data_IF_963022289625
#
_entry.id   IF_963022289625
#
_cell.length_a   1.000
_cell.length_b   1.000
_cell.length_c   1.000
_cell.angle_alpha   90.00
_cell.angle_beta   90.00
_cell.angle_gamma   90.00
#
_symmetry.space_group_name_H-M   'P 1'
#
loop_
_entity.id
_entity.type
_entity.pdbx_description
1 polymer ?
#
# COMPACT_ATOMS: atom_id res chain seq x y z
N UNK A 1 -20.83 7.49 3.03
CA UNK A 1 -20.95 6.60 2.19
C UNK A 1 -19.52 5.91 1.78
N UNK A 2 -18.33 6.38 1.51
CA UNK A 2 -16.95 5.86 1.08
C UNK A 2 -16.40 5.78 2.68
N UNK A 3 -17.20 5.72 4.07
CA UNK A 3 -16.23 5.14 4.96
C UNK A 3 -16.02 4.09 5.49
N UNK A 4 -16.36 2.67 4.72
CA UNK A 4 -15.54 1.25 4.86
C UNK A 4 -14.45 1.19 4.10
N UNK A 5 -13.94 1.84 3.07
CA UNK A 5 -13.40 1.54 2.68
C UNK A 5 -12.09 2.44 3.08
N UNK A 6 -12.43 3.53 3.49
CA UNK A 6 -11.58 4.56 4.21
C UNK A 6 -10.59 3.79 5.25
N UNK A 7 -11.57 2.89 6.26
CA UNK A 7 -11.65 2.72 7.11
C UNK A 7 -10.67 1.05 7.06
N UNK A 8 -10.78 0.17 6.25
CA UNK A 8 -9.72 -0.66 5.66
C UNK A 8 -8.69 -0.05 5.20
N UNK A 9 -8.21 0.78 4.17
CA UNK A 9 -7.08 1.34 4.13
C UNK A 9 -6.74 2.15 5.32
N UNK A 10 -7.02 2.39 6.39
CA UNK A 10 -6.52 2.57 7.87
C UNK A 10 -6.19 1.12 8.54
N UNK A 11 -7.11 0.17 8.26
CA UNK A 11 -6.85 -1.01 8.91
C UNK A 11 -5.43 -1.48 8.29
N UNK A 12 -5.61 -1.60 7.22
CA UNK A 12 -4.38 -2.01 6.43
C UNK A 12 -3.04 -1.61 6.91
N UNK A 13 -3.07 -0.26 6.68
CA UNK A 13 -1.92 0.19 7.36
C UNK A 13 -0.97 -0.24 8.53
N UNK A 14 -2.37 0.37 9.25
CA UNK A 14 -1.75 -0.14 11.03
C UNK A 14 -1.27 -1.93 10.69
N UNK A 15 -2.25 -2.75 10.44
CA UNK A 15 -1.56 -4.15 10.22
C UNK A 15 -0.01 -4.53 9.57
N UNK A 16 0.28 -3.61 8.34
CA UNK A 16 1.29 -3.72 7.68
C UNK A 16 2.49 -3.13 8.27
N UNK A 17 2.70 -1.98 8.76
CA UNK A 17 3.54 -1.04 9.13
C UNK A 17 3.16 -0.14 10.18
N UNK A 18 2.12 -0.40 10.93
CA UNK A 18 1.94 0.10 12.96
C UNK A 18 2.93 0.07 13.38
N UNK A 19 2.70 -0.11 15.04
CA UNK A 19 3.68 -0.42 16.14
C UNK A 19 3.22 -1.72 16.25
N UNK A 20 2.28 -2.57 15.63
CA UNK A 20 2.16 -3.79 15.87
C UNK A 20 2.13 -4.50 14.86
N UNK A 21 3.10 -3.92 13.60
CA UNK A 21 3.09 -4.39 12.06
C UNK A 21 4.09 -5.24 12.12
N UNK A 22 3.92 -6.17 10.74
CA UNK A 22 4.89 -7.15 10.42
C UNK A 22 6.03 -7.35 10.31
N UNK A 23 6.85 -7.84 11.30
CA UNK A 23 8.32 -8.02 11.05
C UNK A 23 9.20 -7.34 9.11
N UNK A 24 9.69 -6.75 9.13
CA UNK A 24 10.40 -6.51 7.84
C UNK A 24 10.90 -7.69 6.83
N UNK A 25 11.28 -8.80 8.25
CA UNK A 25 11.77 -10.32 7.00
C UNK A 25 10.66 -11.12 6.67
N UNK A 26 9.55 -10.55 7.55
CA UNK A 26 8.83 -11.64 7.43
C UNK A 26 8.06 -11.41 6.05
N UNK A 27 7.57 -10.00 5.94
CA UNK A 27 7.26 -9.35 4.35
C UNK A 27 8.12 -9.47 3.38
N UNK A 28 9.34 -10.26 3.04
CA UNK A 28 9.99 -11.00 2.19
C UNK A 28 9.52 -12.29 1.54
N UNK A 29 8.82 -12.80 2.79
CA UNK A 29 8.32 -14.35 2.76
C UNK A 29 7.39 -14.45 1.49
N UNK A 30 7.34 -15.53 0.82
CA UNK A 30 6.14 -15.92 -0.23
C UNK A 30 5.14 -15.62 0.49
N UNK A 31 4.61 -16.48 1.46
CA UNK A 31 3.19 -16.62 1.91
C UNK A 31 3.01 -15.05 2.49
N UNK A 32 4.00 -13.78 2.81
CA UNK A 32 3.24 -12.76 3.03
C UNK A 32 2.70 -12.22 2.15
N UNK A 33 3.44 -12.39 0.78
CA UNK A 33 3.32 -11.29 -0.42
C UNK A 33 1.93 -12.34 -0.89
N UNK A 34 1.48 -13.09 -0.85
CA UNK A 34 0.34 -13.73 -1.28
C UNK A 34 -0.82 -13.48 -0.49
N UNK A 35 -0.04 -13.36 1.02
CA UNK A 35 -1.53 -12.86 1.66
C UNK A 35 -1.86 -11.10 1.56
N UNK A 36 -0.90 -10.32 0.48
CA UNK A 36 -1.67 -8.89 0.83
C UNK A 36 -2.19 -9.03 -0.46
N UNK A 37 -1.34 -9.42 -2.18
CA UNK A 37 -2.13 -9.70 -3.14
C UNK A 37 -3.64 -9.93 -3.19
N UNK A 38 -4.10 -11.15 -1.79
CA UNK A 38 -5.43 -11.35 -1.64
C UNK A 38 -5.77 -10.14 -1.05
N UNK A 39 -5.34 -9.30 0.04
CA UNK A 39 -6.02 -7.99 0.63
C UNK A 39 -6.31 -7.35 -0.51
N UNK A 40 -5.45 -7.07 -1.25
CA UNK A 40 -5.53 -6.20 -2.29
C UNK A 40 -6.53 -6.71 -3.35
N UNK A 41 -7.23 -7.77 -3.87
CA UNK A 41 -8.12 -8.31 -4.63
C UNK A 41 -9.20 -8.51 -3.85
N UNK A 42 -9.17 -8.48 -2.58
CA UNK A 42 -10.60 -9.04 -1.95
C UNK A 42 -10.98 -7.10 -1.81
N UNK A 43 -10.40 -6.16 -1.85
CA UNK A 43 -10.37 -4.84 -1.93
C UNK A 43 -10.93 -4.02 -2.72
N UNK A 44 -10.24 -4.54 -3.93
CA UNK A 44 -11.28 -4.15 -5.10
C UNK A 44 -12.27 -4.97 -5.23
N UNK A 45 -12.25 -5.86 -5.20
CA UNK A 45 -13.56 -6.61 -5.55
C UNK A 45 -14.87 -6.23 -4.27
N UNK A 46 -14.88 -5.92 -3.36
CA UNK A 46 -15.52 -5.64 -2.70
C UNK A 46 -15.88 -4.04 -2.77
N UNK A 47 -15.27 -3.67 -3.04
CA UNK A 47 -15.49 -2.11 -2.96
C UNK A 47 -15.53 -1.02 -4.22
N UNK A 48 -15.25 -2.00 -5.34
CA UNK A 48 -15.40 -1.40 -6.54
C UNK A 48 -15.79 0.02 -7.00
N UNK A 49 -17.37 -0.17 -6.56
CA UNK A 49 -18.14 1.59 -7.14
C UNK A 49 -17.65 2.78 -5.68
N UNK A 50 -17.42 2.07 -4.43
CA UNK A 50 -17.07 3.19 -3.43
C UNK A 50 -15.71 3.60 -3.47
N UNK A 51 -14.60 2.72 -4.04
CA UNK A 51 -13.40 3.55 -4.41
C UNK A 51 -13.59 4.12 -5.96
N UNK A 52 -14.11 4.11 -6.74
CA UNK A 52 -14.17 4.74 -7.88
C UNK A 52 -14.99 6.20 -7.42
N UNK A 53 -15.62 6.47 -6.38
CA UNK A 53 -16.62 7.54 -5.74
C UNK A 53 -15.43 8.41 -5.18
N UNK A 54 -14.65 7.65 -4.43
CA UNK A 54 -13.85 8.12 -3.19
C UNK A 54 -12.25 8.70 -4.50
N UNK A 55 -12.18 8.00 -5.25
CA UNK A 55 -10.83 8.66 -6.05
C UNK A 55 -11.03 9.26 -7.55
N UNK A 56 -12.11 9.32 -8.09
CA UNK A 56 -12.64 9.82 -9.31
C UNK A 56 -13.75 11.38 -8.68
N UNK A 57 -14.56 10.94 -8.10
CA UNK A 57 -15.72 11.48 -7.79
C UNK A 57 -15.98 12.66 -6.32
N UNK A 58 -14.80 12.81 -5.52
CA UNK A 58 -14.92 13.36 -4.18
C UNK A 58 -14.55 14.77 -4.43
N UNK A 59 -14.07 15.21 -5.30
CA UNK A 59 -14.19 16.88 -5.65
C UNK A 59 -14.90 17.45 -5.16
N UNK A 60 -15.00 18.80 -4.20
CA UNK A 60 -15.76 19.38 -3.44
C UNK A 60 -16.18 19.13 -2.62
N UNK A 61 -15.80 17.90 -1.71
CA UNK A 61 -15.90 17.20 -0.98
C UNK A 61 -15.19 17.22 -0.06
N UNK A 62 -15.77 16.86 1.95
CA UNK A 62 -14.35 17.21 2.51
C UNK A 62 -13.31 15.92 2.81
N UNK A 63 -13.48 14.65 1.54
CA UNK A 63 -12.52 13.95 0.89
C UNK A 63 -11.75 13.63 -0.37
N UNK A 64 -11.61 15.45 -0.78
CA UNK A 64 -11.07 15.71 -2.21
C UNK A 64 -9.64 15.53 -2.00
N UNK A 65 -9.20 15.53 -0.81
CA UNK A 65 -7.87 15.58 -0.92
C UNK A 65 -7.66 14.67 0.30
N UNK A 66 -8.10 13.14 0.11
CA UNK A 66 -7.95 11.95 0.74
C UNK A 66 -6.83 11.88 0.19
N UNK A 67 -6.40 11.60 -0.81
CA UNK A 67 -5.23 10.41 -1.23
C UNK A 67 -4.13 11.08 -0.76
N UNK A 68 -3.96 12.24 -0.84
CA UNK A 68 -2.71 13.10 -0.30
C UNK A 68 -2.90 13.24 0.61
N UNK A 69 -3.72 12.71 1.65
CA UNK A 69 -3.68 13.24 3.34
C UNK A 69 -2.98 11.67 3.37
N UNK A 70 -3.42 10.70 2.84
CA UNK A 70 -3.17 9.27 3.28
C UNK A 70 -2.10 8.83 2.96
N UNK A 71 -1.30 9.31 1.94
CA UNK A 71 0.09 9.52 1.73
C UNK A 71 1.26 10.09 2.41
N UNK A 72 0.12 11.41 3.09
CA UNK A 72 1.19 12.05 4.02
C UNK A 72 1.06 11.26 5.40
N UNK A 73 0.21 10.52 5.87
CA UNK A 73 0.41 10.02 6.98
C UNK A 73 0.67 8.91 7.23
N UNK A 74 0.32 7.65 6.33
CA UNK A 74 1.38 6.81 5.47
C UNK A 74 2.81 6.91 5.58
N UNK A 75 3.45 7.94 4.83
CA UNK A 75 4.41 8.39 5.07
C UNK A 75 5.01 8.74 6.56
N UNK A 76 4.79 8.81 6.90
CA UNK A 76 5.15 9.29 9.02
C UNK A 76 4.94 8.09 9.62
N UNK A 77 3.66 7.03 9.01
CA UNK A 77 3.51 5.89 9.58
C UNK A 77 4.93 4.70 9.53
N UNK A 78 5.25 4.97 7.92
CA UNK A 78 6.25 3.88 7.58
C UNK A 78 7.72 4.33 7.76
N UNK A 79 7.75 5.51 8.06
CA UNK A 79 9.32 6.12 8.56
C UNK A 79 9.44 5.93 9.84
N UNK A 80 8.55 5.67 10.69
CA UNK A 80 8.38 5.29 12.05
C UNK A 80 8.96 3.84 12.06
N UNK A 81 8.04 2.57 11.59
CA UNK A 81 8.11 1.64 10.98
C UNK A 81 9.65 1.33 10.83
N UNK A 82 10.51 2.13 9.79
CA UNK A 82 11.61 1.96 8.95
C UNK A 82 12.64 2.02 10.23
N UNK A 83 12.24 2.76 11.32
CA UNK A 83 13.21 3.60 12.43
C UNK A 83 13.53 2.47 13.33
N UNK A 84 12.20 1.68 13.75
CA UNK A 84 12.20 0.35 14.40
C UNK A 84 13.08 -0.65 13.87
N UNK A 85 12.67 -0.89 12.83
CA UNK A 85 13.63 -1.87 11.60
C UNK A 85 14.43 -1.89 11.80
N UNK A 86 15.49 -0.63 11.59
CA UNK A 86 16.47 -0.72 11.40
C UNK A 86 17.29 -0.66 12.77
N UNK A 87 16.77 -0.63 14.15
CA UNK A 87 17.05 -0.80 15.44
C UNK A 87 17.07 -2.38 15.26
N UNK A 88 15.90 -3.24 14.83
CA UNK A 88 15.99 -4.35 15.50
C UNK A 88 16.59 -5.09 13.80
N UNK A 89 16.83 -5.04 12.98
CA UNK A 89 18.01 -5.48 11.80
C UNK A 89 19.22 -4.56 11.58
N UNK A 90 20.00 -4.48 12.25
CA UNK A 90 21.01 -3.74 12.01
C UNK A 90 21.85 -3.80 11.11
N UNK A 91 21.90 -5.52 10.22
CA UNK A 91 22.15 -5.90 9.20
C UNK A 91 21.82 -4.90 7.83
N UNK A 92 20.51 -4.58 8.35
CA UNK A 92 19.84 -4.02 6.52
C UNK A 92 20.25 -2.94 6.67
N UNK A 93 20.24 -2.65 5.34
CA UNK A 93 20.31 -0.97 4.69
C UNK A 93 19.15 -0.26 4.60
N UNK A 94 18.74 0.14 6.17
CA UNK A 94 17.07 0.68 5.95
C UNK A 94 17.79 2.41 5.78
N UNK A 95 17.53 2.89 4.79
CA UNK A 95 18.05 4.17 4.90
C UNK A 95 17.63 4.97 2.56
N UNK A 96 16.39 5.23 3.19
CA UNK A 96 15.12 5.32 1.94
C UNK A 96 14.91 6.47 2.26
N UNK A 97 14.82 7.75 1.48
CA UNK A 97 14.24 8.56 1.71
C UNK A 97 13.04 8.86 2.26
N UNK A 98 12.20 9.74 2.32
CA UNK A 98 11.06 10.56 2.80
C UNK A 98 10.14 10.20 1.73
N UNK A 99 10.78 10.81 0.43
CA UNK A 99 10.27 11.19 -0.23
C UNK A 99 9.49 10.13 -1.16
N UNK A 100 10.69 9.07 -1.33
CA UNK A 100 10.41 7.59 -2.10
C UNK A 100 9.55 6.92 -1.19
N UNK A 101 9.16 6.96 0.01
CA UNK A 101 8.29 6.38 0.69
C UNK A 101 6.93 6.75 0.18
N UNK A 102 6.72 8.47 0.49
CA UNK A 102 5.34 8.92 -0.39
C UNK A 102 5.18 8.51 -1.61
N UNK A 103 6.51 8.52 -2.41
CA UNK A 103 5.93 8.20 -4.35
C UNK A 103 5.33 6.89 -3.86
N UNK A 104 6.00 6.00 -3.16
CA UNK A 104 5.20 4.45 -3.01
C UNK A 104 3.89 4.13 -3.24
N UNK A 105 2.99 5.44 -1.91
CA UNK A 105 1.95 5.20 -1.49
C UNK A 105 1.07 6.01 -2.55
N UNK A 106 1.55 7.10 -3.49
CA UNK A 106 1.04 7.40 -4.57
C UNK A 106 1.30 6.46 -5.84
N UNK A 107 1.79 5.71 -5.70
CA UNK A 107 2.06 5.03 -6.98
C UNK A 107 1.11 3.84 -6.92
N UNK A 108 1.04 3.57 -5.45
CA UNK A 108 -0.45 2.42 -4.87
C UNK A 108 -2.13 2.95 -5.21
N UNK A 109 -1.83 4.00 -5.03
CA UNK A 109 -3.06 4.66 -5.74
C UNK A 109 -3.50 4.55 -6.99
N UNK A 110 -2.43 5.08 -8.16
CA UNK A 110 -2.33 4.88 -9.47
C UNK A 110 -2.64 4.07 -9.60
N UNK A 111 -2.07 2.81 -9.23
CA UNK A 111 -2.38 1.29 -10.13
C UNK A 111 -3.99 0.71 -9.71
N UNK A 112 -4.48 1.45 -8.36
CA UNK A 112 -5.81 1.48 -8.22
C UNK A 112 -6.78 2.33 -8.66
N UNK A 113 -6.51 3.57 -9.32
CA UNK A 113 -7.17 4.16 -10.74
C UNK A 113 -7.31 3.11 -11.57
N UNK A 114 -6.26 3.40 -12.34
CA UNK A 114 -5.77 2.44 -13.71
C UNK A 114 -6.78 1.25 -13.99
N UNK A 115 -6.63 0.42 -12.82
CA UNK A 115 -7.52 -0.88 -12.59
C UNK A 115 -8.66 -0.60 -12.68
N UNK A 116 -9.63 0.46 -11.98
CA UNK A 116 -10.65 0.94 -11.59
C UNK A 116 -11.41 1.48 -13.32
N UNK A 117 -10.10 1.96 -13.89
CA UNK A 117 -10.63 3.02 -14.61
C UNK A 117 -10.95 2.40 -16.21
N UNK A 118 -9.98 1.13 -16.39
CA UNK A 118 -10.05 0.41 -17.60
C UNK A 118 -10.73 -0.55 -17.08
N UNK A 119 -11.29 -1.04 -16.26
CA UNK A 119 -12.79 -1.91 -15.80
C UNK A 119 -12.16 -3.48 -15.87
N UNK A 120 -10.52 -3.43 -15.24
CA UNK A 120 -10.23 -4.98 -15.33
C UNK A 120 -11.07 -5.75 -15.21
N UNK A 121 -11.11 -7.58 -15.62
CA UNK A 121 -12.04 -8.18 -14.95
C UNK A 121 -10.91 -8.80 -13.94
N UNK A 122 -11.03 -9.60 -12.60
CA UNK A 122 -10.95 -10.71 -11.63
C UNK A 122 -9.20 -11.48 -12.35
N UNK A 123 -9.44 -11.78 -13.26
CA UNK A 123 -8.02 -12.78 -13.30
C UNK A 123 -6.64 -11.64 -13.82
N UNK A 124 -7.12 -10.71 -14.71
CA UNK A 124 -6.14 -9.31 -14.90
C UNK A 124 -6.06 -8.87 -13.90
N UNK A 125 -7.42 -8.38 -13.34
CA UNK A 125 -6.18 -8.17 -11.51
C UNK A 125 -5.76 -8.88 -11.00
N UNK A 126 -5.86 -10.22 -10.54
CA UNK A 126 -5.05 -10.94 -10.00
C UNK A 126 -3.69 -10.97 -10.45
N UNK A 127 -3.81 -10.92 -12.01
CA UNK A 127 -2.19 -11.19 -12.68
C UNK A 127 -1.29 -9.30 -12.21
N UNK A 128 -2.29 -8.49 -12.86
CA UNK A 128 -1.44 -6.62 -12.30
C UNK A 128 -0.68 -6.99 -10.87
N UNK A 129 -2.11 -7.15 -9.86
CA UNK A 129 -1.43 -7.28 -8.63
C UNK A 129 -0.25 -8.05 -8.22
N UNK A 130 0.04 -8.94 -8.34
CA UNK A 130 1.12 -10.06 -8.59
C UNK A 130 2.29 -9.08 -8.87
N UNK A 131 2.48 -8.94 -10.26
CA UNK A 131 3.42 -8.75 -11.09
C UNK A 131 4.34 -7.36 -10.51
N UNK A 132 2.81 -6.34 -9.68
CA UNK A 132 2.69 -5.14 -9.06
C UNK A 132 3.93 -5.47 -7.58
N UNK A 133 3.23 -6.61 -7.07
CA UNK A 133 4.15 -6.58 -5.57
C UNK A 133 5.44 -7.74 -5.81
N UNK A 134 5.19 -8.29 -7.10
CA UNK A 134 6.49 -8.97 -7.01
C UNK A 134 7.75 -7.86 -7.45
N UNK A 135 7.22 -6.70 -8.34
CA UNK A 135 8.53 -5.52 -8.66
C UNK A 135 8.52 -4.66 -6.90
N UNK A 136 7.62 -4.56 -6.74
CA UNK A 136 7.51 -3.50 -5.34
C UNK A 136 8.38 -4.12 -4.29
N UNK A 137 8.30 -5.33 -3.91
CA UNK A 137 9.01 -6.14 -3.07
C UNK A 137 10.38 -6.49 -3.57
N UNK A 138 10.82 -6.22 -4.60
CA UNK A 138 11.88 -6.88 -5.18
C UNK A 138 12.98 -5.53 -5.34
N UNK A 139 11.98 -4.33 -5.46
CA UNK A 139 12.96 -3.18 -5.25
C UNK A 139 13.56 -2.73 -3.72
N UNK A 140 12.16 -2.74 -3.21
CA UNK A 140 12.70 -2.51 -1.44
C UNK A 140 13.83 -3.85 -1.14
N UNK A 141 13.50 -4.81 -1.25
CA UNK A 141 14.60 -5.52 -0.51
C UNK A 141 16.24 -5.10 -1.40
N UNK A 142 16.16 -5.17 -2.57
CA UNK A 142 17.69 -4.34 -3.79
C UNK A 142 17.95 -3.06 -2.37
N UNK A 143 16.89 -2.30 -2.40
CA UNK A 143 17.53 -0.50 -1.62
C UNK A 143 17.73 -1.47 -0.33
N UNK A 144 18.10 -2.64 0.33
CA UNK A 144 17.78 -2.33 1.91
C UNK A 144 18.73 -3.54 2.01
N UNK A 145 19.78 -3.76 1.00
CA UNK A 145 20.57 -5.11 1.03
C UNK A 145 22.00 -4.25 1.92
N UNK A 146 22.29 -5.00 2.78
CA UNK A 146 23.43 -4.11 3.75
C UNK A 146 25.00 -5.04 2.80
#
# INVERSE_FOLDING_TARGET
>A
LVQPVINDFEIMLDKHHGKSGSDIMEMYTEHYLRAVIAEYISLIKKYRNLLFLLLFRSQGTSLENYKRDFADRSTEVVKEYFRNMKIKHPELNINISEFTIHLHTVWMFTMLEELIMHKKVSDEIEQIITEYMIFSTTGWRELMKG
#
